data_IF_968427107767
#
_entry.id   IF_968427107767
#
_cell.length_a   1.000
_cell.length_b   1.000
_cell.length_c   1.000
_cell.angle_alpha   90.00
_cell.angle_beta   90.00
_cell.angle_gamma   90.00
#
_symmetry.space_group_name_H-M   'P 1'
#
loop_
_entity.id
_entity.type
_entity.pdbx_description
1 polymer ?
#
# COMPACT_ATOMS: atom_id res chain seq x y z
N UNK A 1 3.30 -9.10 -15.91
CA UNK A 1 2.75 -8.58 -14.54
C UNK A 1 1.53 -9.41 -14.62
N UNK A 2 1.44 -9.77 -12.81
CA UNK A 2 0.22 -10.46 -12.98
C UNK A 2 -0.64 -9.58 -11.57
N UNK A 3 -2.07 -9.25 -11.62
CA UNK A 3 -2.44 -7.99 -11.04
C UNK A 3 -3.48 -9.55 -10.29
N UNK A 4 -3.48 -9.18 -8.78
CA UNK A 4 -3.96 -10.25 -8.06
C UNK A 4 -5.13 -9.13 -6.67
N UNK A 5 -4.98 -7.44 -7.49
CA UNK A 5 -5.72 -7.40 -6.30
C UNK A 5 -7.68 -7.63 -6.34
N UNK A 6 -8.18 -7.23 -5.43
CA UNK A 6 -9.41 -7.55 -4.99
C UNK A 6 -9.87 -5.98 -4.01
N UNK A 7 -11.13 -5.59 -4.69
CA UNK A 7 -11.66 -4.39 -3.72
C UNK A 7 -11.87 -4.33 -2.64
N UNK A 8 -12.13 -3.53 -1.81
CA UNK A 8 -12.12 -3.28 -0.29
C UNK A 8 -11.67 -4.87 0.55
N UNK A 9 -10.25 -5.13 0.02
CA UNK A 9 -9.52 -6.25 0.57
C UNK A 9 -8.70 -5.22 1.95
N UNK A 10 -8.44 -6.02 3.42
CA UNK A 10 -7.62 -5.36 4.02
C UNK A 10 -6.05 -6.61 3.95
N UNK A 11 -5.11 -5.82 4.71
CA UNK A 11 -4.13 -6.22 5.09
C UNK A 11 -4.54 -7.66 5.71
N UNK A 12 -5.20 -8.34 6.38
CA UNK A 12 -5.32 -9.62 7.46
C UNK A 12 -6.11 -10.52 5.86
N UNK A 13 -6.40 -9.57 4.84
CA UNK A 13 -7.43 -10.85 3.73
C UNK A 13 -6.26 -11.22 2.75
N UNK A 14 -4.96 -10.19 2.39
CA UNK A 14 -3.96 -10.88 2.11
C UNK A 14 -3.41 -12.27 2.67
N UNK A 15 -2.98 -12.16 4.11
CA UNK A 15 -2.61 -13.07 4.70
C UNK A 15 -4.10 -14.37 4.72
N UNK A 16 -5.09 -14.22 4.34
CA UNK A 16 -5.77 -15.48 4.41
C UNK A 16 -5.64 -15.71 3.07
N UNK A 17 -5.70 -15.52 2.03
CA UNK A 17 -5.62 -15.45 0.23
C UNK A 17 -4.16 -15.97 -0.12
N UNK A 18 -3.46 -15.73 1.12
CA UNK A 18 -1.50 -16.00 0.66
C UNK A 18 -1.07 -17.12 -0.49
N UNK A 19 -2.05 -18.11 0.47
CA UNK A 19 -1.91 -19.83 -0.68
C UNK A 19 -1.83 -19.82 -1.89
N UNK A 20 -3.58 -18.93 -2.30
CA UNK A 20 -4.10 -18.49 -3.77
C UNK A 20 -3.44 -18.13 -4.50
N UNK A 21 -3.40 -16.64 -3.92
CA UNK A 21 -2.70 -15.34 -5.13
C UNK A 21 -1.70 -15.19 -5.21
N UNK A 22 -0.92 -15.39 -4.16
CA UNK A 22 0.84 -15.28 -4.26
C UNK A 22 1.27 -16.41 -4.08
N UNK A 23 1.47 -17.08 -2.90
CA UNK A 23 2.63 -18.66 -2.97
C UNK A 23 2.59 -19.15 -4.85
N UNK A 24 1.19 -19.85 -5.13
CA UNK A 24 1.51 -20.33 -6.50
C UNK A 24 2.27 -19.69 -7.82
N UNK A 25 2.12 -18.44 -7.81
CA UNK A 25 3.20 -17.42 -8.62
C UNK A 25 4.87 -17.68 -8.40
N UNK A 26 5.24 -17.56 -7.21
CA UNK A 26 6.67 -17.24 -6.69
C UNK A 26 7.14 -16.03 -7.52
N UNK A 27 6.19 -14.80 -7.19
CA UNK A 27 6.85 -14.00 -7.79
C UNK A 27 8.42 -13.33 -7.36
N UNK A 28 9.31 -12.55 -8.20
CA UNK A 28 10.41 -12.39 -8.19
C UNK A 28 10.36 -10.84 -7.48
N UNK A 29 9.57 -9.93 -7.53
CA UNK A 29 9.07 -8.66 -7.20
C UNK A 29 7.09 -8.92 -6.73
N UNK A 30 7.14 -8.66 -6.22
CA UNK A 30 5.64 -7.85 -5.21
C UNK A 30 5.67 -6.56 -5.60
N UNK A 31 4.14 -5.88 -5.87
CA UNK A 31 3.90 -4.36 -5.09
C UNK A 31 2.90 -4.72 -4.53
N UNK A 32 2.99 -4.28 -3.48
CA UNK A 32 1.95 -4.37 -2.22
C UNK A 32 0.99 -3.06 -1.80
N UNK A 33 0.22 -2.73 -2.01
CA UNK A 33 -0.82 -1.76 -1.77
C UNK A 33 -1.85 -2.05 -0.47
N UNK A 34 -2.61 -1.61 0.52
CA UNK A 34 -3.25 -1.96 1.45
C UNK A 34 -3.46 -0.65 2.41
N UNK A 35 -4.06 -1.10 3.67
CA UNK A 35 -4.05 -0.10 4.96
C UNK A 35 -5.71 0.74 4.88
N UNK A 36 -5.86 1.19 3.42
CA UNK A 36 -6.64 2.71 3.49
C UNK A 36 -8.23 1.96 4.12
N UNK A 37 -8.47 0.61 3.44
CA UNK A 37 -9.42 -0.38 4.30
C UNK A 37 -9.88 -0.65 5.59
N UNK A 38 -8.76 -1.20 5.82
CA UNK A 38 -8.19 -1.31 7.27
C UNK A 38 -8.99 -0.12 8.01
N UNK A 39 -7.96 0.89 8.08
CA UNK A 39 -8.09 2.53 8.86
C UNK A 39 -9.44 2.77 9.01
N UNK A 40 -10.38 2.71 7.92
CA UNK A 40 -11.66 3.25 7.15
C UNK A 40 -12.86 1.96 8.28
N UNK A 41 -12.56 0.93 8.60
CA UNK A 41 -13.33 -0.26 9.11
C UNK A 41 -12.53 0.02 10.89
N UNK A 42 -12.08 1.06 11.24
CA UNK A 42 -11.74 0.92 12.53
C UNK A 42 -10.01 0.53 13.25
N UNK A 43 -9.28 0.39 12.46
CA UNK A 43 -8.21 -0.54 13.04
C UNK A 43 -7.40 0.76 13.39
N UNK A 44 -6.56 0.82 14.13
CA UNK A 44 -5.44 1.53 14.30
C UNK A 44 -4.66 1.26 13.38
N UNK A 45 -3.55 2.55 13.20
CA UNK A 45 -2.38 2.33 12.53
C UNK A 45 -1.15 1.37 12.84
N UNK A 46 -1.22 1.41 14.33
CA UNK A 46 -0.79 -0.14 15.10
C UNK A 46 -0.59 -1.46 14.70
N UNK A 47 -2.38 -1.34 14.61
CA UNK A 47 -3.09 -3.19 14.52
C UNK A 47 -2.44 -3.09 13.03
N UNK A 48 -2.64 -2.35 11.87
CA UNK A 48 -2.76 -2.58 10.27
C UNK A 48 -1.22 -2.98 9.73
N UNK A 49 -0.27 -1.65 11.08
CA UNK A 49 1.58 -2.09 10.82
C UNK A 49 2.10 -3.60 11.62
N UNK A 50 1.20 -4.04 12.42
CA UNK A 50 1.38 -5.41 12.91
C UNK A 50 1.11 -6.24 11.92
N UNK A 51 -0.42 -6.44 10.92
CA UNK A 51 -0.91 -7.21 10.20
C UNK A 51 -0.11 -7.26 8.66
N UNK A 52 0.92 -5.97 8.67
CA UNK A 52 1.47 -5.70 7.98
C UNK A 52 3.26 -7.13 8.16
N UNK A 53 3.33 -6.12 9.43
CA UNK A 53 4.96 -7.58 9.53
C UNK A 53 4.39 -8.82 9.32
N UNK A 54 3.42 -9.09 10.05
CA UNK A 54 2.75 -10.70 9.55
C UNK A 54 2.83 -11.07 8.54
N UNK A 55 2.25 -10.45 7.23
CA UNK A 55 2.19 -10.59 6.35
C UNK A 55 3.99 -10.94 5.71
N UNK A 56 4.43 -9.85 5.51
CA UNK A 56 5.42 -9.60 4.99
C UNK A 56 6.17 -11.49 5.66
N UNK A 57 6.44 -10.87 6.88
CA UNK A 57 7.23 -12.42 7.13
C UNK A 57 6.64 -13.69 6.61
N UNK A 58 5.26 -13.94 6.52
CA UNK A 58 4.87 -15.25 5.96
C UNK A 58 5.39 -15.25 4.46
N UNK A 59 5.33 -14.26 3.54
CA UNK A 59 5.65 -14.29 2.50
C UNK A 59 7.28 -13.88 2.02
N UNK A 60 8.22 -13.75 3.24
CA UNK A 60 9.63 -14.33 3.31
C UNK A 60 9.84 -15.74 3.50
N UNK A 61 9.17 -16.28 4.47
CA UNK A 61 9.18 -17.88 5.13
C UNK A 61 9.09 -19.17 3.68
N UNK A 62 8.01 -18.27 3.08
CA UNK A 62 7.58 -19.37 2.13
C UNK A 62 8.54 -18.97 0.45
N UNK A 63 8.86 -17.43 0.57
CA UNK A 63 9.34 -16.74 -0.85
C UNK A 63 10.57 -15.64 -0.40
N UNK A 64 11.75 -16.81 -0.43
CA UNK A 64 12.70 -15.89 0.83
C UNK A 64 13.45 -14.95 0.08
N UNK A 65 13.61 -15.12 -1.65
CA UNK A 65 13.99 -14.89 -2.71
C UNK A 65 13.09 -13.27 -3.05
N UNK A 66 12.02 -13.22 -3.05
CA UNK A 66 10.90 -12.15 -3.09
C UNK A 66 10.87 -10.80 -2.77
N UNK A 67 11.67 -9.91 -3.93
CA UNK A 67 11.44 -8.42 -3.11
C UNK A 67 10.09 -7.89 -3.15
N UNK A 68 9.88 -6.99 -1.78
CA UNK A 68 8.67 -6.44 -1.89
C UNK A 68 8.69 -5.07 -1.58
N UNK A 69 7.85 -4.25 -2.73
CA UNK A 69 8.16 -3.11 -2.27
C UNK A 69 6.28 -2.44 -1.82
N UNK A 70 6.18 -2.12 -0.74
CA UNK A 70 4.90 -1.54 -0.25
C UNK A 70 5.09 0.08 -0.32
N UNK A 71 3.66 0.10 -1.52
CA UNK A 71 3.29 1.32 -1.91
C UNK A 71 2.60 2.26 -0.50
N UNK A 72 2.78 3.55 -0.33
CA UNK A 72 2.04 4.38 0.70
C UNK A 72 0.72 4.17 0.76
N UNK A 73 0.10 4.31 1.73
CA UNK A 73 -1.29 4.15 1.89
C UNK A 73 -1.82 6.10 1.09
N UNK A 74 -2.51 5.83 0.40
CA UNK A 74 -2.52 7.24 -0.29
C UNK A 74 -3.87 8.11 0.58
N UNK A 75 -3.86 9.36 0.44
CA UNK A 75 -4.63 9.93 1.10
C UNK A 75 -5.95 10.31 -0.33
N UNK A 76 -6.99 10.40 0.49
CA UNK A 76 -8.84 10.49 0.05
C UNK A 76 -9.26 11.73 0.35
N UNK A 77 -10.09 12.61 -0.49
CA UNK A 77 -11.39 13.29 -0.42
C UNK A 77 -12.09 13.14 0.45
N UNK A 78 -12.86 11.52 0.26
CA UNK A 78 -13.55 11.14 0.99
C UNK A 78 -13.32 10.47 2.47
N UNK A 79 -12.08 10.73 2.70
CA UNK A 79 -11.43 9.99 4.14
C UNK A 79 -10.34 10.81 4.83
N UNK A 80 -10.42 11.82 4.51
CA UNK A 80 -9.96 12.99 5.20
C UNK A 80 -9.48 13.30 6.46
N UNK A 81 -10.37 13.14 7.67
CA UNK A 81 -10.65 12.38 8.50
C UNK A 81 -9.56 11.14 9.16
N UNK A 82 -9.40 10.26 8.14
CA UNK A 82 -8.39 9.40 8.45
C UNK A 82 -6.54 9.83 8.12
N UNK A 83 -6.59 10.86 7.42
CA UNK A 83 -5.03 11.72 7.12
C UNK A 83 -3.98 11.59 8.48
N UNK A 84 -4.16 11.67 9.79
CA UNK A 84 -3.70 11.47 10.78
C UNK A 84 -2.97 10.42 10.91
N UNK A 85 -4.23 9.02 10.28
CA UNK A 85 -3.51 7.55 10.84
C UNK A 85 -2.98 6.58 9.30
N UNK A 86 -3.31 7.43 8.22
CA UNK A 86 -2.73 7.55 7.13
C UNK A 86 -1.38 7.59 7.40
N UNK A 87 -0.75 8.70 7.97
CA UNK A 87 0.67 9.68 8.02
C UNK A 87 1.14 8.80 8.93
N UNK A 88 0.94 8.16 9.84
CA UNK A 88 1.27 7.59 10.80
C UNK A 88 1.70 5.84 10.21
N UNK A 89 0.34 5.14 9.91
CA UNK A 89 0.91 4.67 8.73
C UNK A 89 2.42 4.49 7.87
N UNK A 90 2.20 5.11 7.08
CA UNK A 90 2.79 5.26 6.05
C UNK A 90 4.26 5.75 6.85
N UNK A 91 4.68 6.36 7.96
CA UNK A 91 5.61 6.38 8.98
C UNK A 91 6.66 5.55 9.04
N UNK A 92 5.53 4.38 9.74
CA UNK A 92 5.88 3.10 9.92
C UNK A 92 6.86 2.00 8.90
N UNK A 93 5.53 2.11 7.82
CA UNK A 93 6.08 1.43 6.73
C UNK A 93 7.51 1.75 6.13
N UNK A 94 7.53 3.17 6.32
CA UNK A 94 8.90 3.82 5.46
C UNK A 94 10.17 3.57 6.48
N UNK A 95 9.69 3.30 7.65
CA UNK A 95 11.22 3.22 8.55
C UNK A 95 11.39 1.46 8.76
N UNK A 96 10.10 0.48 8.55
CA UNK A 96 9.97 -1.08 8.36
C UNK A 96 11.22 -1.48 7.06
N UNK A 97 10.63 -0.85 6.08
CA UNK A 97 12.03 -1.01 4.98
C UNK A 97 13.36 -0.89 4.96
N UNK A 98 13.61 -0.18 6.24
CA UNK A 98 15.31 -0.10 6.27
C UNK A 98 15.82 -1.17 7.13
N UNK A 99 14.75 -2.50 7.39
CA UNK A 99 15.37 -3.43 8.53
C UNK A 99 15.60 -4.93 7.53
N UNK A 100 15.43 -4.29 5.82
CA UNK A 100 15.50 -5.77 5.05
C UNK A 100 15.43 -4.99 3.58
N UNK A 101 16.87 -5.32 3.05
CA UNK A 101 17.24 -4.83 1.75
C UNK A 101 16.10 -5.94 0.24
N UNK A 102 15.47 -7.02 1.04
CA UNK A 102 14.75 -7.18 0.22
C UNK A 102 12.82 -5.89 0.10
N UNK A 103 13.00 -5.17 1.44
CA UNK A 103 12.09 -4.18 1.39
C UNK A 103 12.24 -3.03 0.41
N UNK A 104 11.67 -2.66 0.28
CA UNK A 104 11.39 -0.69 -0.82
C UNK A 104 10.32 -0.56 -0.41
N UNK A 105 10.33 0.86 -0.55
CA UNK A 105 9.10 2.24 -0.22
C UNK A 105 8.83 2.68 -1.03
N UNK A 106 7.54 3.00 -1.31
CA UNK A 106 7.42 3.88 -2.70
C UNK A 106 6.19 5.04 -2.28
N UNK A 107 7.12 6.37 -1.88
CA UNK A 107 5.62 7.38 -1.35
C UNK A 107 4.93 7.40 -2.89
N UNK A 108 3.76 7.29 -2.72
CA UNK A 108 2.86 8.43 -3.05
C UNK A 108 2.01 9.23 -2.53
N UNK A 109 1.93 9.13 -1.59
CA UNK A 109 1.10 10.06 -0.27
C UNK A 109 1.47 11.21 -0.75
N UNK A 110 2.64 11.91 -0.65
CA UNK A 110 3.66 13.39 -0.81
C UNK A 110 3.02 13.62 -2.45
N UNK A 111 3.08 13.04 -3.52
CA UNK A 111 2.60 13.96 -4.58
C UNK A 111 0.92 13.71 -4.59
N UNK A 112 0.31 13.17 -4.00
CA UNK A 112 -1.31 13.10 -3.87
C UNK A 112 -1.60 14.01 -3.21
N UNK A 113 -1.09 15.05 -2.25
CA UNK A 113 -1.47 15.69 -1.21
C UNK A 113 -0.97 17.37 -2.16
N UNK A 114 -1.77 18.56 -1.53
CA UNK A 114 -1.09 19.38 -2.40
C UNK A 114 -0.13 20.70 -1.06
N UNK A 115 0.19 21.72 -1.43
CA UNK A 115 0.98 22.72 -0.58
C UNK A 115 -0.12 22.72 0.84
N UNK A 116 -1.33 23.05 0.86
CA UNK A 116 -1.59 23.01 2.35
C UNK A 116 -2.20 21.86 3.21
N UNK A 117 -1.28 20.35 2.32
CA UNK A 117 -1.85 19.28 3.26
C UNK A 117 -2.79 18.49 3.06
N UNK A 118 -3.84 18.74 1.95
CA UNK A 118 -5.02 18.65 1.42
C UNK A 118 -4.66 17.47 0.03
N UNK A 119 -5.62 16.31 0.20
CA UNK A 119 -5.86 15.33 -0.76
C UNK A 119 -5.85 16.29 -2.01
N UNK A 120 -5.50 15.79 -3.07
CA UNK A 120 -5.40 16.52 -4.54
C UNK A 120 -6.77 16.26 -5.44
N UNK A 121 -7.87 16.64 -4.91
CA UNK A 121 -9.26 16.51 -5.82
C UNK A 121 -9.00 15.63 -6.85
N UNK A 122 -8.32 16.39 -8.07
CA UNK A 122 -8.25 16.58 -9.30
C UNK A 122 -7.72 14.87 -9.96
N UNK A 123 -7.25 14.03 -8.89
CA UNK A 123 -6.42 13.09 -8.95
C UNK A 123 -7.53 11.45 -8.52
N UNK A 124 -9.07 12.06 -8.30
CA UNK A 124 -9.62 11.82 -7.81
C UNK A 124 -11.24 11.36 -8.92
N UNK A 125 -11.76 10.33 -8.79
CA UNK A 125 -13.40 10.57 -9.44
C UNK A 125 -14.30 11.55 -8.46
N UNK A 126 -15.73 11.53 -9.17
CA UNK A 126 -16.42 12.35 -8.31
C UNK A 126 -16.80 11.50 -6.59
N UNK A 127 -16.69 10.63 -6.64
CA UNK A 127 -16.65 9.62 -4.94
C UNK A 127 -15.71 10.22 -4.50
N UNK A 128 -14.44 10.94 -4.63
CA UNK A 128 -13.43 11.88 -4.19
C UNK A 128 -12.40 10.25 -2.92
N UNK A 129 -12.80 8.70 -3.82
CA UNK A 129 -12.36 7.52 -3.14
C UNK A 129 -11.18 7.42 -3.72
N UNK A 130 -11.84 6.37 -5.13
CA UNK A 130 -10.97 5.75 -6.19
C UNK A 130 -10.27 6.77 -7.52
N UNK A 131 -9.26 6.52 -7.70
CA UNK A 131 -8.84 7.66 -8.19
C UNK A 131 -8.88 7.34 -10.07
N UNK A 132 -8.68 8.94 -10.67
CA UNK A 132 -9.04 8.74 -12.09
C UNK A 132 -7.99 8.30 -12.97
N UNK A 133 -7.51 8.28 -14.07
CA UNK A 133 -6.72 8.44 -15.02
C UNK A 133 -5.35 9.17 -14.73
N UNK A 134 -5.03 10.31 -14.20
CA UNK A 134 -4.30 10.94 -13.85
C UNK A 134 -3.76 10.73 -12.49
N UNK A 135 -4.47 9.99 -11.44
CA UNK A 135 -4.16 9.48 -10.22
C UNK A 135 -3.17 8.34 -10.50
N UNK A 136 -3.76 7.68 -11.36
CA UNK A 136 -3.14 5.94 -11.69
C UNK A 136 -1.63 6.43 -12.61
N UNK A 137 -2.09 7.76 -13.68
CA UNK A 137 -0.67 7.71 -14.13
C UNK A 137 0.38 8.34 -13.40
N UNK A 138 -0.28 8.84 -12.03
CA UNK A 138 1.18 9.81 -11.12
C UNK A 138 1.62 7.99 -9.93
N UNK A 139 0.93 7.54 -10.16
CA UNK A 139 1.36 5.78 -9.13
C UNK A 139 2.03 4.95 -10.15
N UNK A 140 1.80 4.84 -11.50
CA UNK A 140 2.78 4.36 -12.36
C UNK A 140 3.93 4.88 -12.58
N UNK A 141 3.94 6.64 -12.49
CA UNK A 141 5.44 7.51 -12.45
C UNK A 141 6.61 7.08 -11.00
N UNK A 142 5.47 6.99 -10.35
CA UNK A 142 5.89 6.83 -9.26
C UNK A 142 6.86 5.22 -8.63
N UNK A 143 6.27 4.15 -9.57
CA UNK A 143 6.01 2.52 -9.15
C UNK A 143 7.46 2.02 -9.78
N UNK A 144 7.38 2.85 -10.84
CA UNK A 144 8.58 2.04 -12.59
C UNK A 144 9.74 2.09 -12.09
N UNK A 145 10.18 2.98 -11.47
CA UNK A 145 11.52 3.16 -11.01
C UNK A 145 12.19 1.76 -10.35
N UNK A 146 11.11 1.21 -9.82
CA UNK A 146 11.24 0.01 -8.68
C UNK A 146 10.93 -1.40 -9.27
N UNK A 147 10.65 -1.38 -10.32
CA UNK A 147 10.18 -2.12 -11.08
C UNK A 147 11.53 -2.92 -11.82
N UNK A 148 12.44 -2.52 -11.68
CA UNK A 148 14.15 -2.86 -12.63
C UNK A 148 14.63 -4.00 -11.91
#
# INVERSE_FOLDING_TARGET
VINRCFGGSEVTDLIGYLGRVILPYRPRLMVVYSGDNDLTRGKSPETVFADYQQFIALVQQHLPQTRIILVSTKPSPARAELIPDVQKLNAFLQEFVLSDDRLAYVDIYSAMIDDAGSPRAELFTDDGLHMNSAGYQLWKERIQPFLQ
#
